data_IF_738557480911
#
_entry.id   IF_738557480911
#
_cell.length_a   1.000
_cell.length_b   1.000
_cell.length_c   1.000
_cell.angle_alpha   90.00
_cell.angle_beta   90.00
_cell.angle_gamma   90.00
#
_symmetry.space_group_name_H-M   'P 1'
#
loop_
_entity.id
_entity.type
_entity.pdbx_description
1 polymer ?
#
# COMPACT_ATOMS: atom_id res chain seq x y z
N UNK A 1 -16.36 -21.04 -28.06
CA UNK A 1 -15.38 -21.58 -27.75
C UNK A 1 -14.90 -21.09 -26.51
N UNK A 2 -15.02 -20.90 -25.03
CA UNK A 2 -14.69 -20.54 -24.19
C UNK A 2 -12.84 -20.15 -24.49
N UNK A 3 -12.47 -19.07 -24.13
CA UNK A 3 -11.13 -18.49 -24.26
C UNK A 3 -10.45 -19.12 -23.16
N UNK A 4 -9.37 -20.32 -23.73
CA UNK A 4 -8.17 -20.43 -22.72
C UNK A 4 -7.89 -19.65 -21.42
N UNK A 5 -7.83 -19.72 -19.93
CA UNK A 5 -8.11 -18.61 -19.17
C UNK A 5 -6.46 -19.27 -19.27
N UNK A 6 -5.43 -18.45 -19.89
CA UNK A 6 -3.83 -18.33 -19.48
C UNK A 6 -3.75 -18.39 -18.29
N UNK A 7 -3.41 -18.99 -17.13
CA UNK A 7 -2.90 -18.41 -16.07
C UNK A 7 -1.63 -18.51 -16.37
N UNK A 8 -1.06 -17.04 -16.08
CA UNK A 8 0.58 -16.84 -15.90
C UNK A 8 1.52 -17.54 -14.68
N UNK A 9 2.45 -18.29 -14.87
CA UNK A 9 3.27 -19.17 -14.50
C UNK A 9 3.82 -18.68 -12.82
N UNK A 10 3.90 -17.52 -13.08
CA UNK A 10 4.68 -16.16 -12.34
C UNK A 10 4.36 -14.91 -11.93
N UNK A 11 4.35 -14.31 -10.87
CA UNK A 11 4.42 -13.20 -10.54
C UNK A 11 4.72 -12.01 -11.91
N UNK A 12 6.04 -12.37 -12.32
CA UNK A 12 6.49 -11.44 -13.29
C UNK A 12 6.02 -11.39 -14.88
N UNK A 13 5.34 -13.08 -15.12
CA UNK A 13 4.53 -12.90 -16.13
C UNK A 13 2.79 -12.51 -15.95
N UNK A 14 2.62 -12.64 -14.74
CA UNK A 14 1.44 -11.76 -14.14
C UNK A 14 1.47 -10.18 -14.15
N UNK A 15 2.52 -9.55 -14.30
CA UNK A 15 3.04 -7.99 -14.15
C UNK A 15 2.72 -7.47 -15.53
N UNK A 16 3.07 -8.71 -16.51
CA UNK A 16 2.79 -7.84 -17.73
C UNK A 16 2.02 -8.32 -18.44
N UNK A 17 0.99 -9.47 -18.00
CA UNK A 17 -0.05 -9.51 -19.09
C UNK A 17 -1.31 -8.81 -18.34
N UNK A 18 -1.44 -8.30 -16.99
CA UNK A 18 -3.07 -8.42 -16.45
C UNK A 18 -3.45 -7.23 -17.03
N UNK A 19 -2.91 -6.30 -17.54
CA UNK A 19 -3.54 -4.88 -17.95
C UNK A 19 -4.34 -5.72 -19.51
N UNK A 20 -3.72 -6.77 -20.11
CA UNK A 20 -4.43 -7.02 -21.64
C UNK A 20 -5.43 -7.55 -21.19
N UNK A 21 -5.24 -8.70 -19.63
CA UNK A 21 -6.68 -9.57 -18.97
C UNK A 21 -7.57 -8.68 -18.70
N UNK A 22 -7.65 -7.99 -18.35
CA UNK A 22 -8.55 -6.87 -17.98
C UNK A 22 -9.33 -6.43 -19.05
N UNK A 23 -8.56 -5.60 -20.02
CA UNK A 23 -8.92 -5.15 -21.08
C UNK A 23 -10.01 -6.32 -21.97
N UNK A 24 -9.27 -7.58 -21.71
CA UNK A 24 -10.01 -8.38 -22.77
C UNK A 24 -11.69 -9.00 -22.16
N UNK A 25 -11.58 -9.14 -20.67
CA UNK A 25 -12.29 -9.35 -19.84
C UNK A 25 -13.09 -7.99 -19.46
N UNK A 26 -13.29 -6.89 -19.88
CA UNK A 26 -13.85 -5.53 -20.08
C UNK A 26 -13.93 -5.19 -18.34
N UNK A 27 -13.19 -5.96 -17.47
CA UNK A 27 -12.99 -5.65 -16.12
C UNK A 27 -12.95 -4.72 -15.09
N UNK A 28 -13.88 -4.36 -14.34
CA UNK A 28 -14.15 -2.96 -13.60
C UNK A 28 -13.49 -3.21 -12.76
N UNK A 29 -12.99 -4.21 -11.70
CA UNK A 29 -12.18 -3.98 -10.87
C UNK A 29 -11.22 -5.55 -10.84
N UNK A 30 -9.81 -5.04 -10.65
CA UNK A 30 -8.79 -5.96 -10.80
C UNK A 30 -8.04 -5.55 -9.31
N UNK A 31 -7.55 -7.21 -8.88
CA UNK A 31 -6.65 -7.25 -7.84
C UNK A 31 -5.39 -7.62 -8.06
N UNK A 32 -4.74 -7.17 -7.52
CA UNK A 32 -3.20 -7.42 -8.13
C UNK A 32 -1.96 -7.94 -7.11
N UNK A 33 -2.20 -9.04 -6.63
CA UNK A 33 -1.75 -9.28 -5.14
C UNK A 33 -0.25 -9.97 -5.09
N UNK A 34 0.73 -8.83 -4.94
CA UNK A 34 2.32 -9.40 -5.25
C UNK A 34 2.44 -9.51 -6.29
N UNK A 35 1.78 -8.68 -7.54
CA UNK A 35 2.38 -8.54 -9.11
C UNK A 35 3.19 -7.53 -9.06
N UNK A 36 2.82 -6.38 -8.74
CA UNK A 36 3.37 -4.67 -8.82
C UNK A 36 4.32 -4.95 -7.36
N UNK A 37 6.17 -5.13 -7.81
CA UNK A 37 6.60 -4.87 -6.90
C UNK A 37 7.82 -4.05 -7.11
N UNK A 38 8.39 -3.36 -6.06
CA UNK A 38 9.08 -2.18 -7.08
C UNK A 38 9.17 -1.55 -7.69
N UNK A 39 9.60 -1.18 -8.72
CA UNK A 39 9.49 -0.23 -9.58
C UNK A 39 8.44 -0.54 -11.05
N UNK A 40 7.89 -1.96 -10.63
CA UNK A 40 6.75 -2.42 -11.44
C UNK A 40 5.60 -1.80 -10.89
N UNK A 41 5.37 -1.93 -9.85
CA UNK A 41 4.34 -0.84 -9.27
C UNK A 41 3.96 1.02 -10.14
N UNK A 42 4.92 1.01 -11.01
CA UNK A 42 4.24 2.39 -11.69
C UNK A 42 2.94 1.72 -12.72
N UNK A 43 3.13 0.50 -12.96
CA UNK A 43 1.92 0.20 -14.07
C UNK A 43 0.74 0.76 -13.85
N UNK A 44 0.79 0.43 -12.48
CA UNK A 44 -0.45 0.68 -11.73
C UNK A 44 -1.30 2.12 -12.09
N UNK A 45 -0.60 2.84 -12.69
CA UNK A 45 -0.75 4.12 -13.53
C UNK A 45 -1.03 4.25 -14.70
N UNK A 46 -0.79 3.08 -15.46
CA UNK A 46 -0.70 3.46 -16.61
C UNK A 46 -1.95 3.33 -17.44
N UNK A 47 -2.24 3.38 -18.65
CA UNK A 47 -3.73 3.66 -19.46
C UNK A 47 -4.88 2.63 -19.22
N UNK A 48 -4.20 1.52 -19.08
CA UNK A 48 -5.31 0.48 -19.45
C UNK A 48 -6.00 0.09 -17.48
N UNK A 49 -5.43 0.75 -16.56
CA UNK A 49 -5.87 0.90 -15.37
C UNK A 49 -6.67 1.88 -15.24
N UNK A 50 -6.81 2.97 -16.00
CA UNK A 50 -7.94 3.98 -16.12
C UNK A 50 -9.22 3.62 -16.31
N UNK A 51 -9.79 4.29 -15.90
CA UNK A 51 -11.88 3.82 -15.48
C UNK A 51 -11.75 2.70 -15.17
N UNK A 52 -11.07 1.66 -13.80
CA UNK A 52 -10.68 0.84 -13.49
C UNK A 52 -10.55 0.54 -11.98
N UNK A 53 -11.22 0.16 -11.05
CA UNK A 53 -10.71 0.40 -9.42
C UNK A 53 -9.56 -0.86 -9.54
N UNK A 54 -8.48 -0.71 -9.28
CA UNK A 54 -7.50 -1.08 -8.79
C UNK A 54 -7.59 -1.33 -7.68
N UNK A 55 -6.87 -2.85 -7.07
CA UNK A 55 -6.20 -3.00 -5.56
C UNK A 55 -4.94 -3.99 -5.69
N UNK A 56 -4.35 -3.07 -5.41
CA UNK A 56 -2.38 -3.47 -5.43
C UNK A 56 -1.64 -3.99 -4.10
N UNK A 57 -1.42 -5.03 -4.18
CA UNK A 57 -0.59 -5.39 -2.79
C UNK A 57 0.93 -5.33 -3.39
N UNK A 58 2.11 -4.07 -3.21
CA UNK A 58 2.71 -4.35 -3.03
C UNK A 58 4.06 -4.32 -1.83
N UNK A 59 5.18 -4.53 -2.52
CA UNK A 59 6.20 -4.99 -1.61
C UNK A 59 7.18 -3.76 -1.01
N UNK A 60 6.23 -2.26 -1.33
CA UNK A 60 6.98 -1.04 -0.38
C UNK A 60 6.44 -0.79 0.72
N UNK A 61 7.56 -0.85 1.85
CA UNK A 61 7.02 -0.49 3.08
C UNK A 61 6.75 0.74 3.58
N UNK A 62 7.09 1.37 3.10
CA UNK A 62 7.06 3.37 3.44
C UNK A 62 6.19 4.10 2.15
N UNK A 63 4.98 4.31 3.05
CA UNK A 63 3.94 5.27 2.23
C UNK A 63 4.15 6.18 0.91
N UNK A 64 5.48 7.40 1.94
CA UNK A 64 5.77 8.37 1.19
C UNK A 64 6.64 8.55 0.35
N UNK A 65 7.74 7.29 -0.15
CA UNK A 65 8.31 6.71 -0.47
C UNK A 65 8.05 6.40 -1.74
N UNK A 66 6.99 5.44 -1.76
CA UNK A 66 5.75 5.03 -2.45
C UNK A 66 5.61 5.96 -3.48
N UNK A 67 4.62 7.09 -3.07
CA UNK A 67 4.04 8.25 -3.40
C UNK A 67 5.09 8.87 -4.17
N UNK A 68 6.15 8.89 -3.84
CA UNK A 68 7.28 9.78 -4.37
C UNK A 68 7.91 8.98 -5.97
N UNK A 69 8.03 7.80 -5.31
CA UNK A 69 8.21 7.05 -6.87
C UNK A 69 7.69 7.17 -7.87
N UNK A 70 6.42 6.83 -7.32
CA UNK A 70 5.39 7.09 -8.31
C UNK A 70 5.07 8.01 -9.37
N UNK A 71 5.70 9.45 -8.47
CA UNK A 71 5.30 10.53 -8.88
C UNK A 71 7.02 11.14 -9.91
N UNK A 72 7.31 10.61 -9.76
CA UNK A 72 9.45 10.68 -10.76
C UNK A 72 8.62 11.33 -11.73
N UNK A 73 7.86 10.56 -12.72
CA UNK A 73 7.61 11.16 -13.91
C UNK A 73 6.42 12.41 -14.15
N UNK A 74 6.85 13.17 -14.89
CA UNK A 74 5.72 14.21 -14.67
C UNK A 74 4.40 14.10 -15.07
N UNK A 75 4.40 13.31 -16.02
CA UNK A 75 3.28 12.54 -16.54
C UNK A 75 2.26 11.53 -15.76
N UNK A 76 2.95 10.95 -14.59
CA UNK A 76 2.60 10.16 -13.90
C UNK A 76 2.02 10.83 -12.82
N UNK A 77 2.26 12.42 -12.52
CA UNK A 77 1.75 12.63 -11.01
C UNK A 77 0.40 13.30 -11.38
N UNK A 78 0.20 13.89 -12.69
CA UNK A 78 -1.31 13.76 -12.73
C UNK A 78 -2.23 12.71 -12.78
N UNK A 79 -2.02 11.37 -13.17
CA UNK A 79 -2.78 10.46 -13.25
C UNK A 79 -2.88 10.05 -11.69
N UNK A 80 -1.84 9.62 -11.04
CA UNK A 80 -1.71 9.31 -9.12
C UNK A 80 -1.82 10.63 -8.60
N UNK A 81 -2.18 11.74 -8.61
CA UNK A 81 -2.98 12.75 -7.92
C UNK A 81 -4.86 12.41 -8.26
N UNK A 82 -5.05 11.91 -9.55
CA UNK A 82 -6.90 12.01 -9.65
C UNK A 82 -7.15 10.65 -9.10
N UNK A 83 -6.24 9.18 -9.23
CA UNK A 83 -6.51 8.03 -9.11
C UNK A 83 -6.19 7.46 -7.63
N UNK A 84 -5.37 7.98 -7.64
CA UNK A 84 -4.87 7.40 -6.08
C UNK A 84 -5.93 7.44 -5.09
N UNK A 85 -6.44 6.77 -4.10
CA UNK A 85 -7.93 7.12 -3.22
C UNK A 85 -7.32 6.74 -1.85
N UNK A 86 -6.46 5.67 -1.69
CA UNK A 86 -5.78 5.42 -0.47
C UNK A 86 -4.78 4.57 -0.32
N UNK A 87 -3.72 4.45 0.08
CA UNK A 87 -2.54 3.42 0.86
C UNK A 87 -2.60 3.12 1.97
N UNK A 88 -2.40 2.12 2.37
CA UNK A 88 -2.98 0.97 3.51
C UNK A 88 -1.92 0.45 3.93
N UNK A 89 -0.55 0.73 4.57
CA UNK A 89 0.33 0.13 5.27
C UNK A 89 -0.40 -0.81 6.49
N UNK A 90 0.29 -1.78 6.75
CA UNK A 90 -0.34 -2.79 7.91
C UNK A 90 0.62 -3.86 8.48
N UNK A 91 0.66 -3.71 9.83
CA UNK A 91 1.80 -4.18 10.29
C UNK A 91 1.17 -4.95 11.92
N UNK A 92 1.34 -6.30 11.91
CA UNK A 92 0.71 -7.27 12.70
C UNK A 92 2.04 -7.22 13.81
N UNK A 93 1.77 -6.88 15.18
CA UNK A 93 2.53 -6.74 16.38
C UNK A 93 2.18 -7.84 17.26
N UNK A 94 3.06 -8.28 17.86
CA UNK A 94 3.12 -9.06 19.02
C UNK A 94 2.11 -8.51 20.32
N UNK A 95 1.35 -8.67 21.41
CA UNK A 95 0.73 -8.12 22.46
C UNK A 95 1.64 -8.57 23.30
N UNK A 96 2.25 -8.15 24.39
CA UNK A 96 3.00 -8.59 25.65
C UNK A 96 1.97 -8.80 26.84
N UNK A 97 2.27 -9.90 27.21
CA UNK A 97 1.62 -10.74 28.31
C UNK A 97 0.61 -11.97 27.97
N UNK A 98 0.48 -11.95 26.15
CA UNK A 98 -0.07 -13.31 26.22
C UNK A 98 0.55 -14.41 25.96
N UNK A 99 0.42 -15.68 25.88
CA UNK A 99 1.26 -17.06 26.79
C UNK A 99 1.92 -17.26 25.48
N UNK A 100 2.87 -18.19 25.29
CA UNK A 100 3.45 -18.38 24.33
C UNK A 100 2.49 -19.16 23.44
N UNK A 101 2.54 -18.65 22.06
CA UNK A 101 1.85 -19.30 21.14
C UNK A 101 1.76 -21.08 20.55
N UNK A 102 0.65 -21.92 21.20
CA UNK A 102 0.62 -23.16 20.93
C UNK A 102 0.63 -24.26 19.71
N UNK A 103 0.12 -22.61 18.31
CA UNK A 103 0.01 -23.61 17.49
C UNK A 103 -0.39 -22.27 16.95
N UNK A 104 -0.41 -22.20 14.88
CA UNK A 104 0.02 -20.99 14.01
C UNK A 104 -1.40 -20.24 14.45
N UNK A 105 -2.44 -20.61 15.01
CA UNK A 105 -4.00 -19.78 15.33
C UNK A 105 -3.54 -19.54 16.24
N UNK A 106 -2.78 -19.67 17.39
CA UNK A 106 -2.56 -18.99 18.44
C UNK A 106 -1.58 -17.72 18.08
N UNK A 107 -0.96 -18.18 17.27
CA UNK A 107 0.21 -16.94 16.56
C UNK A 107 -0.42 -15.49 15.80
N UNK A 108 -1.70 -16.02 15.32
CA UNK A 108 -2.90 -14.52 14.92
C UNK A 108 -3.32 -14.23 15.83
N UNK A 109 -3.93 -14.83 16.89
CA UNK A 109 -4.84 -14.72 18.14
C UNK A 109 -3.70 -13.73 18.88
N UNK A 110 -2.79 -13.66 19.23
CA UNK A 110 -1.66 -12.81 20.20
C UNK A 110 -1.45 -11.68 19.52
N UNK A 111 -1.51 -11.45 18.67
CA UNK A 111 -1.16 -10.20 17.41
C UNK A 111 -2.11 -9.22 17.29
N UNK A 112 -1.78 -7.98 17.42
CA UNK A 112 -2.73 -6.69 16.95
C UNK A 112 -2.26 -6.27 15.71
N UNK A 113 -3.14 -5.57 14.87
CA UNK A 113 -2.76 -5.48 13.44
C UNK A 113 -2.87 -3.97 13.95
N UNK A 114 -1.96 -3.04 13.32
CA UNK A 114 -2.00 -1.49 13.22
C UNK A 114 -2.15 -1.22 12.29
N UNK A 115 -2.66 -0.10 11.77
CA UNK A 115 -2.73 0.49 10.12
C UNK A 115 -2.67 1.79 10.54
N UNK A 116 -1.52 2.30 9.50
CA UNK A 116 -1.78 3.34 8.80
C UNK A 116 -2.32 3.52 7.58
N UNK A 117 -3.41 4.31 7.19
CA UNK A 117 -4.28 4.28 6.32
C UNK A 117 -4.40 5.62 5.77
N UNK A 118 -3.50 5.93 4.36
CA UNK A 118 -3.53 7.23 3.84
C UNK A 118 -4.70 8.00 2.84
N UNK A 119 -5.37 8.28 3.04
CA UNK A 119 -6.40 8.93 1.84
C UNK A 119 -6.20 9.76 0.90
N UNK A 120 -5.77 10.42 -0.13
CA UNK A 120 -5.55 11.05 -1.32
C UNK A 120 -6.74 12.43 -0.82
N UNK A 121 -6.44 12.78 -0.12
CA UNK A 121 -7.42 14.73 0.29
C UNK A 121 -6.68 15.63 -1.03
N UNK A 122 -7.29 16.62 -1.03
CA UNK A 122 -7.19 17.61 -2.16
C UNK A 122 -6.30 18.17 -1.90
N UNK A 123 -5.52 18.24 -0.29
CA UNK A 123 -4.26 19.37 -0.43
C UNK A 123 -2.96 18.00 -0.55
N UNK A 124 -3.14 16.72 -0.66
CA UNK A 124 -1.77 16.15 -1.33
C UNK A 124 -2.22 15.59 -2.52
N UNK A 125 -3.21 15.56 -3.32
CA UNK A 125 -3.51 15.89 -4.52
C UNK A 125 -2.83 16.95 -5.14
N UNK A 126 -3.14 18.23 -5.03
CA UNK A 126 -2.49 19.36 -4.69
C UNK A 126 -0.82 19.12 -5.26
N UNK A 127 -0.41 18.95 -4.14
CA UNK A 127 1.15 18.65 -4.27
C UNK A 127 1.71 17.55 -4.99
N UNK A 128 0.77 16.20 -4.64
CA UNK A 128 1.08 15.35 -5.88
C UNK A 128 1.53 16.10 -7.40
N UNK A 129 0.33 17.03 -7.87
CA UNK A 129 0.69 17.44 -9.26
C UNK A 129 1.99 18.56 -9.17
N UNK A 130 1.99 18.89 -8.18
CA UNK A 130 3.19 19.91 -8.41
C UNK A 130 4.56 19.48 -7.88
N UNK A 131 4.75 17.92 -7.61
CA UNK A 131 5.88 17.06 -7.66
C UNK A 131 6.39 17.27 -6.39
N UNK A 132 5.46 17.86 -5.37
CA UNK A 132 6.60 17.70 -4.29
C UNK A 132 7.16 16.99 -3.42
N UNK A 133 7.89 17.05 -2.62
CA UNK A 133 8.94 15.89 -1.94
C UNK A 133 8.16 15.07 -1.07
N UNK A 134 8.65 13.84 -0.36
CA UNK A 134 7.86 13.19 0.28
C UNK A 134 7.56 13.90 1.75
N UNK A 135 8.85 14.61 2.26
CA UNK A 135 8.25 15.62 3.57
C UNK A 135 7.06 16.59 3.08
N UNK A 136 7.01 16.65 2.19
CA UNK A 136 5.81 18.08 2.13
C UNK A 136 4.56 17.06 2.12
N UNK A 137 4.60 15.78 0.87
CA UNK A 137 3.19 15.10 0.83
C UNK A 137 2.88 14.80 2.32
N UNK A 138 3.74 14.17 3.50
CA UNK A 138 3.74 13.71 4.70
C UNK A 138 3.24 15.07 5.47
N UNK A 139 3.54 16.19 5.76
CA UNK A 139 2.69 17.71 6.08
C UNK A 139 1.58 17.78 5.20
N UNK A 140 1.21 17.43 4.74
CA UNK A 140 -0.34 17.56 3.76
C UNK A 140 -1.08 16.66 4.48
N UNK A 141 -0.50 15.05 4.08
CA UNK A 141 -1.07 13.67 4.94
C UNK A 141 -1.74 13.88 6.23
N UNK A 142 -0.87 14.73 7.02
CA UNK A 142 -0.64 15.07 8.58
C UNK A 142 -2.08 15.88 9.15
N UNK A 143 -2.41 16.87 8.39
CA UNK A 143 -2.89 18.25 8.36
C UNK A 143 -4.18 18.02 8.10
N UNK A 144 -4.73 16.78 7.30
CA UNK A 144 -5.49 15.92 7.28
C UNK A 144 -6.25 14.86 7.92
N UNK A 145 -5.34 14.88 8.93
CA UNK A 145 -5.41 13.48 10.08
C UNK A 145 -4.74 12.35 9.79
N UNK A 146 -4.13 12.43 8.77
CA UNK A 146 -3.13 10.60 8.82
C UNK A 146 -2.37 10.78 9.93
N UNK A 147 -1.89 9.32 10.65
CA UNK A 147 -1.36 9.35 11.56
C UNK A 147 -0.34 8.27 10.76
N UNK A 148 0.69 8.71 11.37
CA UNK A 148 2.16 7.96 10.77
C UNK A 148 2.48 6.61 11.94
N UNK A 149 2.49 5.39 11.13
CA UNK A 149 2.86 4.44 12.43
C UNK A 149 3.86 4.63 13.14
N UNK A 150 4.84 5.32 13.25
CA UNK A 150 5.93 5.45 14.39
C UNK A 150 5.00 6.23 15.37
N UNK A 151 4.15 6.94 15.10
CA UNK A 151 3.51 7.96 16.44
C UNK A 151 2.14 6.77 16.62
N UNK A 152 1.46 5.88 15.89
CA UNK A 152 0.88 4.92 16.72
C UNK A 152 1.44 4.14 17.74
N UNK A 153 2.58 3.55 16.94
CA UNK A 153 3.47 2.77 17.76
C UNK A 153 4.06 3.27 19.55
N UNK A 154 4.49 4.71 19.06
CA UNK A 154 4.71 5.08 20.71
C UNK A 154 4.00 5.24 21.61
N UNK A 155 2.34 5.53 20.68
CA UNK A 155 1.25 5.70 21.77
C UNK A 155 1.20 3.85 22.46
N UNK A 156 1.24 3.10 21.48
CA UNK A 156 0.87 1.75 22.02
C UNK A 156 2.05 1.43 23.14
N UNK A 157 3.37 1.83 22.86
CA UNK A 157 4.53 1.44 23.58
C UNK A 157 3.74 1.96 25.24
N UNK A 158 3.86 3.40 25.20
CA UNK A 158 2.82 4.45 26.56
C UNK A 158 2.40 3.54 27.14
N UNK A 159 1.59 2.85 26.27
CA UNK A 159 0.16 1.98 26.87
C UNK A 159 0.41 0.89 27.20
N UNK A 160 1.83 0.21 27.16
CA UNK A 160 2.12 -1.17 27.70
C UNK A 160 1.33 -1.99 27.23
N UNK A 161 0.62 -1.49 25.91
CA UNK A 161 0.06 -2.94 25.00
C UNK A 161 1.27 -3.83 23.81
N UNK A 162 2.44 -2.80 23.63
CA UNK A 162 3.51 -3.82 22.90
C UNK A 162 4.84 -3.24 23.37
N UNK A 163 5.83 -4.16 23.13
CA UNK A 163 7.20 -3.84 24.27
C UNK A 163 7.93 -2.90 23.16
N UNK A 164 8.48 -2.10 23.31
CA UNK A 164 9.82 -1.01 22.82
C UNK A 164 10.44 -2.20 21.95
N UNK A 165 10.92 -3.04 22.19
CA UNK A 165 11.76 -3.75 20.94
C UNK A 165 10.75 -4.36 20.15
N UNK A 166 9.45 -5.01 20.27
CA UNK A 166 8.45 -5.26 18.94
C UNK A 166 8.58 -4.00 18.15
N UNK A 167 7.97 -2.73 18.85
CA UNK A 167 7.88 -1.58 18.40
C UNK A 167 8.88 -1.41 17.35
N UNK A 168 9.97 -1.43 17.82
CA UNK A 168 10.97 -1.39 16.50
C UNK A 168 11.33 -1.95 15.25
N UNK A 169 11.03 -3.12 15.56
CA UNK A 169 11.14 -4.02 14.14
C UNK A 169 10.34 -4.02 13.11
N UNK A 170 9.06 -3.19 13.86
CA UNK A 170 8.20 -2.88 12.61
C UNK A 170 8.25 -1.43 11.85
N UNK A 171 9.51 -0.72 12.57
CA UNK A 171 9.72 0.51 12.27
C UNK A 171 11.34 0.90 10.61
N UNK A 172 11.84 -0.20 10.92
CA UNK A 172 12.87 -0.96 10.27
C UNK A 172 12.56 -1.25 8.54
#
# INVERSE_FOLDING_TARGET
MPAEVNVPGSAAEAAQVWAGAALAQCADIVVLDGVLTGAAVTAALSPEAAGRMLLVRTDWTDTFALLEHLAERAQDRAALADRLRFVVQQRLLRVEGGPAPQNASALLRDRRAVFEVLFAEESLRKALRAGEPAARLEACAEAAGFRPLARQLEALVAAGSVSATEAASHLA
#
